data_IF_160116040898
#
_entry.id   IF_160116040898
#
_cell.length_a   1.000
_cell.length_b   1.000
_cell.length_c   1.000
_cell.angle_alpha   90.00
_cell.angle_beta   90.00
_cell.angle_gamma   90.00
#
_symmetry.space_group_name_H-M   'P 1'
#
loop_
_entity.id
_entity.type
_entity.pdbx_description
1 polymer ?
#
# COMPACT_ATOMS: atom_id res chain seq x y z
N UNK A 1 8.80 -18.33 13.62
CA UNK A 1 8.70 -18.03 12.45
C UNK A 1 8.98 -16.86 12.38
N UNK A 2 9.91 -16.04 11.46
CA UNK A 2 10.04 -14.96 11.74
C UNK A 2 8.96 -14.09 10.59
N UNK A 3 8.16 -13.64 11.14
CA UNK A 3 6.86 -12.85 10.05
C UNK A 3 6.69 -12.60 8.88
N UNK A 4 7.19 -13.20 7.92
CA UNK A 4 7.34 -12.98 6.70
C UNK A 4 7.02 -11.31 6.13
N UNK A 5 8.18 -10.22 5.65
CA UNK A 5 7.78 -9.21 5.42
C UNK A 5 6.81 -9.15 4.31
N UNK A 6 5.93 -7.88 4.31
CA UNK A 6 5.31 -7.73 2.57
C UNK A 6 5.78 -7.47 1.51
N UNK A 7 6.80 -7.18 1.97
CA UNK A 7 7.68 -6.89 0.59
C UNK A 7 8.00 -8.28 -0.04
N UNK A 8 8.67 -9.20 1.24
CA UNK A 8 8.78 -10.65 0.41
C UNK A 8 7.61 -11.33 -0.03
N UNK A 9 6.41 -10.98 1.06
CA UNK A 9 5.11 -11.93 0.39
C UNK A 9 4.75 -11.06 -1.18
N UNK A 10 5.02 -9.78 -1.14
CA UNK A 10 4.85 -9.48 -2.54
C UNK A 10 5.49 -9.97 -3.57
N UNK A 11 7.18 -10.41 -3.49
CA UNK A 11 7.63 -11.09 -4.08
C UNK A 11 7.23 -12.49 -4.86
N UNK A 12 6.91 -13.18 -3.46
CA UNK A 12 6.64 -14.57 -3.68
C UNK A 12 5.27 -14.91 -4.34
N UNK A 13 4.26 -13.79 -4.27
CA UNK A 13 3.33 -13.68 -5.22
C UNK A 13 3.11 -13.26 -6.88
N UNK A 14 4.00 -12.36 -6.84
CA UNK A 14 4.73 -12.48 -8.04
C UNK A 14 5.72 -13.05 -8.66
N UNK A 15 5.97 -14.66 -7.96
CA UNK A 15 7.06 -15.67 -8.20
C UNK A 15 8.82 -15.09 -8.57
N UNK A 16 9.40 -14.04 -8.48
CA UNK A 16 10.15 -13.90 -8.35
C UNK A 16 10.67 -12.40 -8.31
N UNK A 17 11.40 -12.34 -7.44
CA UNK A 17 12.28 -10.03 -7.76
C UNK A 17 12.22 -9.88 -9.13
N UNK A 18 12.78 -10.52 -9.93
CA UNK A 18 12.81 -9.98 -11.32
C UNK A 18 11.30 -10.32 -12.04
N UNK A 19 10.60 -11.08 -11.83
CA UNK A 19 9.32 -11.46 -12.43
C UNK A 19 8.15 -10.09 -11.75
N UNK A 20 8.46 -9.54 -10.21
CA UNK A 20 7.49 -8.42 -9.72
C UNK A 20 8.38 -7.10 -10.38
N UNK A 21 10.11 -6.76 -10.48
CA UNK A 21 10.29 -6.05 -11.26
C UNK A 21 10.04 -5.53 -12.55
N UNK A 22 9.70 -6.93 -13.57
CA UNK A 22 9.17 -6.79 -14.96
C UNK A 22 7.40 -6.11 -14.79
N UNK A 23 7.16 -6.60 -13.58
CA UNK A 23 5.31 -6.15 -13.37
C UNK A 23 4.91 -4.50 -13.72
N UNK A 24 6.68 -4.27 -12.71
CA UNK A 24 6.50 -2.68 -11.98
C UNK A 24 7.32 -1.85 -12.77
N UNK A 25 7.75 -2.34 -14.26
CA UNK A 25 8.57 -1.69 -14.56
C UNK A 25 9.63 -0.92 -13.96
N UNK A 26 10.36 -2.01 -13.28
CA UNK A 26 11.48 -1.50 -12.57
C UNK A 26 13.09 -2.42 -13.19
N UNK A 27 14.29 -1.67 -12.61
CA UNK A 27 15.23 -3.52 -12.83
C UNK A 27 15.13 -3.65 -11.63
N UNK A 28 15.67 -5.03 -11.78
CA UNK A 28 15.65 -6.11 -10.45
C UNK A 28 16.25 -6.22 -9.19
N UNK A 29 17.41 -5.23 -9.42
CA UNK A 29 18.57 -4.66 -8.65
C UNK A 29 17.95 -3.90 -7.62
N UNK A 30 16.84 -2.99 -7.96
CA UNK A 30 15.81 -1.81 -7.04
C UNK A 30 15.05 -3.04 -6.07
N UNK A 31 14.26 -4.11 -6.73
CA UNK A 31 13.59 -4.71 -6.30
C UNK A 31 14.45 -5.20 -4.66
N UNK A 32 15.61 -6.07 -5.12
CA UNK A 32 16.79 -6.76 -4.13
C UNK A 32 16.88 -5.16 -3.38
N UNK A 33 17.32 -4.28 -3.67
CA UNK A 33 17.77 -3.14 -2.94
C UNK A 33 16.31 -2.79 -1.33
N UNK A 34 15.31 -2.79 -2.15
CA UNK A 34 14.39 -3.34 -1.07
C UNK A 34 14.19 -4.11 0.00
N UNK A 35 14.56 -5.66 -0.69
CA UNK A 35 14.26 -6.80 0.04
C UNK A 35 15.37 -7.35 1.13
N UNK A 36 16.68 -6.80 0.13
CA UNK A 36 18.17 -6.78 1.26
C UNK A 36 18.32 -5.73 2.21
N UNK A 37 18.41 -4.58 1.56
CA UNK A 37 19.23 -3.39 2.53
C UNK A 37 17.53 -2.19 3.25
N UNK A 38 16.91 -2.94 2.96
CA UNK A 38 16.15 -2.47 3.59
C UNK A 38 15.06 -0.94 3.33
N UNK A 39 15.77 -0.23 1.64
CA UNK A 39 15.41 0.70 1.38
C UNK A 39 13.88 1.09 1.42
N UNK A 40 13.28 1.95 1.75
CA UNK A 40 11.63 1.97 1.86
C UNK A 40 11.14 2.06 -0.03
N UNK A 41 10.54 1.62 -0.16
CA UNK A 41 9.67 1.53 -1.74
C UNK A 41 8.55 3.17 -2.05
N UNK A 42 9.26 3.15 -2.91
CA UNK A 42 8.90 4.83 -2.98
C UNK A 42 7.07 4.16 -3.83
N UNK A 43 6.08 5.64 -3.12
CA UNK A 43 4.79 5.64 -2.90
C UNK A 43 4.29 4.76 -4.24
N UNK A 44 4.91 5.56 -5.48
CA UNK A 44 4.39 4.75 -6.68
C UNK A 44 4.36 3.80 -7.47
N UNK A 45 5.27 2.70 -6.89
CA UNK A 45 5.85 1.62 -6.60
C UNK A 45 5.09 0.92 -6.03
N UNK A 46 5.10 0.83 -4.33
CA UNK A 46 3.88 0.10 -3.63
C UNK A 46 2.74 0.38 -4.09
N UNK A 47 1.81 1.94 -4.78
CA UNK A 47 0.96 1.14 -5.45
C UNK A 47 0.96 0.72 -6.99
N UNK A 48 1.69 0.23 -7.53
CA UNK A 48 1.91 -0.85 -8.66
C UNK A 48 2.38 -2.31 -8.20
N UNK A 49 3.04 -2.78 -6.99
CA UNK A 49 3.20 -3.75 -6.08
C UNK A 49 1.75 -4.04 -5.72
N UNK A 50 1.16 -3.14 -4.92
CA UNK A 50 -0.26 -3.35 -4.92
C UNK A 50 -1.84 -3.35 -5.93
N UNK A 51 -1.33 -2.96 -7.07
CA UNK A 51 -1.96 -3.86 -8.09
C UNK A 51 -1.41 -4.73 -9.13
N UNK A 52 -0.27 -5.25 -8.44
CA UNK A 52 0.10 -6.30 -9.53
C UNK A 52 0.04 -7.80 -8.60
N UNK A 53 0.16 -7.50 -7.44
CA UNK A 53 0.27 -8.71 -6.31
C UNK A 53 -0.70 -8.50 -5.64
N UNK A 54 -1.71 -8.06 -4.98
CA UNK A 54 -2.77 -7.61 -4.28
C UNK A 54 -2.30 -7.39 -2.74
N UNK A 55 -1.27 -7.22 -2.18
CA UNK A 55 -0.38 -7.03 -0.94
C UNK A 55 -0.53 -5.44 -0.83
N UNK A 56 -1.82 -5.15 0.41
CA UNK A 56 -1.82 -3.29 0.38
C UNK A 56 -0.51 -2.64 0.64
N UNK A 57 -0.34 -1.03 -0.01
CA UNK A 57 0.37 -0.53 -0.01
C UNK A 57 0.42 0.02 1.67
N UNK A 58 -0.35 0.19 2.30
CA UNK A 58 -0.86 0.41 4.11
C UNK A 58 -0.10 -0.59 4.60
N UNK A 59 0.54 -1.84 4.16
CA UNK A 59 1.22 -2.90 4.23
C UNK A 59 2.98 -2.72 4.20
N UNK A 60 3.02 -2.10 3.08
CA UNK A 60 4.36 -2.16 2.42
C UNK A 60 4.64 -0.34 3.05
N UNK A 61 4.23 0.42 3.07
CA UNK A 61 4.65 1.57 3.86
C UNK A 61 3.64 2.71 4.44
N UNK A 62 3.88 1.91 5.47
CA UNK A 62 2.62 2.60 6.88
C UNK A 62 2.97 3.67 7.44
N UNK A 63 4.31 4.65 7.04
CA UNK A 63 4.85 5.45 7.45
C UNK A 63 4.28 6.83 6.35
N UNK A 64 3.55 6.44 5.37
CA UNK A 64 3.19 7.20 4.35
C UNK A 64 1.40 6.64 4.05
N UNK A 65 1.00 5.52 4.34
CA UNK A 65 -0.41 4.97 4.71
C UNK A 65 -0.48 4.31 5.59
N UNK A 66 -0.66 5.05 6.50
CA UNK A 66 -1.27 4.57 8.11
C UNK A 66 -2.52 3.88 7.85
N UNK A 67 -2.27 2.48 8.46
CA UNK A 67 -3.84 1.71 7.73
C UNK A 67 -4.84 2.24 9.00
N UNK A 68 -6.06 2.68 8.20
CA UNK A 68 -7.26 3.17 7.87
C UNK A 68 -7.94 2.48 9.77
N UNK A 69 -7.76 2.62 10.51
CA UNK A 69 -8.10 2.48 11.68
C UNK A 69 -9.54 2.72 11.38
N UNK A 70 -10.36 2.62 10.60
CA UNK A 70 -11.63 2.62 10.00
C UNK A 70 -12.18 4.43 10.00
N UNK A 71 -11.96 4.53 8.75
CA UNK A 71 -12.82 5.99 8.29
C UNK A 71 -14.20 5.54 8.48
N UNK A 72 -14.53 6.42 9.73
CA UNK A 72 -15.76 6.45 9.58
C UNK A 72 -16.52 7.14 8.83
N UNK A 73 -17.43 7.08 8.21
CA UNK A 73 -18.08 8.09 7.15
C UNK A 73 -18.67 9.40 7.82
N UNK A 74 -17.88 10.34 6.87
CA UNK A 74 -17.86 11.71 7.40
C UNK A 74 -19.30 11.77 7.87
N UNK A 75 -20.02 12.14 9.78
CA UNK A 75 -21.54 12.09 9.77
C UNK A 75 -21.99 12.95 8.84
N UNK A 76 -23.02 12.40 8.25
CA UNK A 76 -23.92 12.59 7.91
C UNK A 76 -24.37 14.35 8.35
N UNK A 77 -23.61 15.51 7.59
CA UNK A 77 -24.06 16.65 8.38
C UNK A 77 -25.49 17.53 7.91
N UNK A 78 -26.23 16.90 9.39
CA UNK A 78 -27.64 17.46 9.11
C UNK A 78 -27.44 18.56 8.72
N UNK A 79 -27.68 19.60 7.90
CA UNK A 79 -28.66 20.55 7.48
C UNK A 79 -29.30 20.60 8.39
N UNK A 80 -29.34 21.23 9.01
CA UNK A 80 -30.04 22.12 10.24
C UNK A 80 -30.64 23.48 9.35
N UNK A 81 -31.59 22.74 8.62
CA UNK A 81 -33.34 23.75 7.99
C UNK A 81 -33.51 24.34 9.24
N UNK A 82 -33.24 24.59 10.36
CA UNK A 82 -34.42 25.28 11.84
C UNK A 82 -35.22 26.40 10.63
N UNK A 83 -36.24 26.00 10.29
CA UNK A 83 -37.67 27.05 10.55
C UNK A 83 -37.96 28.42 10.12
N UNK A 84 -37.70 28.47 8.97
CA UNK A 84 -38.79 29.87 8.88
C UNK A 84 -39.99 29.75 9.68
N UNK A 85 -39.97 30.63 10.77
CA UNK A 85 -41.55 30.58 11.21
C UNK A 85 -42.39 31.48 10.68
N UNK A 86 -43.07 31.71 10.65
CA UNK A 86 -44.37 32.80 10.48
C UNK A 86 -43.73 34.23 10.24
#
# INVERSE_FOLDING_TARGET
>A
MPSESPLKRAVRLAGSQAALARKIGRPQQTVNDWVVNGRPVPPVDAQAIERETGVPKEQLRPDIYPPQLAAQPPAPTRDQLEGVRT
#
